data_IF_777538707398
#
_entry.id   IF_777538707398
#
_cell.length_a   1.000
_cell.length_b   1.000
_cell.length_c   1.000
_cell.angle_alpha   90.00
_cell.angle_beta   90.00
_cell.angle_gamma   90.00
#
_symmetry.space_group_name_H-M   'P 1'
#
loop_
_entity.id
_entity.type
_entity.pdbx_description
1 polymer ?
#
# COMPACT_ATOMS: atom_id res chain seq x y z
N UNK A 1 -36.72 46.35 -4.88
CA UNK A 1 -35.79 45.29 -4.13
C UNK A 1 -35.84 43.60 -4.47
N UNK A 2 -36.83 42.91 -5.11
CA UNK A 2 -36.88 41.57 -5.53
C UNK A 2 -35.99 41.32 -6.65
N UNK A 3 -35.17 42.30 -7.49
CA UNK A 3 -34.04 41.93 -8.74
C UNK A 3 -32.88 42.36 -7.94
N UNK A 4 -32.81 42.77 -6.83
CA UNK A 4 -31.92 43.40 -6.49
C UNK A 4 -31.00 41.97 -5.57
N UNK A 5 -32.03 41.48 -4.83
CA UNK A 5 -32.13 40.18 -4.25
C UNK A 5 -31.43 39.24 -4.66
N UNK A 6 -31.66 38.97 -6.12
CA UNK A 6 -31.70 37.71 -7.17
C UNK A 6 -30.46 38.07 -7.86
N UNK A 7 -30.04 39.21 -7.96
CA UNK A 7 -28.20 39.13 -8.15
C UNK A 7 -27.55 39.35 -7.57
N UNK A 8 -27.60 39.95 -6.23
CA UNK A 8 -26.55 39.28 -5.21
C UNK A 8 -26.67 37.75 -5.08
N UNK A 9 -27.73 36.86 -4.86
CA UNK A 9 -28.27 35.76 -4.79
C UNK A 9 -27.13 35.24 -5.87
N UNK A 10 -27.35 35.27 -7.40
CA UNK A 10 -26.54 34.86 -8.24
C UNK A 10 -25.36 34.75 -7.89
N UNK A 11 -24.98 36.02 -7.92
CA UNK A 11 -23.05 36.12 -7.55
C UNK A 11 -22.65 35.10 -6.83
N UNK A 12 -23.22 35.81 -5.50
CA UNK A 12 -22.96 34.67 -3.78
C UNK A 12 -22.60 32.96 -4.95
N UNK A 13 -23.58 32.71 -4.81
CA UNK A 13 -23.50 30.87 -5.57
C UNK A 13 -22.69 31.07 -6.36
N UNK A 14 -22.57 32.09 -7.51
CA UNK A 14 -21.04 31.43 -8.66
C UNK A 14 -19.90 31.84 -8.12
N UNK A 15 -19.44 33.03 -6.87
CA UNK A 15 -18.57 33.00 -6.40
C UNK A 15 -18.17 31.63 -5.26
N UNK A 16 -19.03 30.82 -4.93
CA UNK A 16 -18.88 29.57 -3.99
C UNK A 16 -18.68 28.28 -5.16
N UNK A 17 -19.41 28.44 -5.88
CA UNK A 17 -19.11 27.40 -6.93
C UNK A 17 -17.55 27.73 -7.83
N UNK A 18 -17.23 28.84 -8.05
CA UNK A 18 -16.23 28.99 -7.99
C UNK A 18 -14.95 28.50 -7.22
N UNK A 19 -14.72 28.85 -6.00
CA UNK A 19 -14.30 28.37 -4.94
C UNK A 19 -14.45 26.62 -4.75
N UNK A 20 -15.27 26.07 -4.85
CA UNK A 20 -15.60 25.05 -4.81
C UNK A 20 -14.81 24.03 -6.15
N UNK A 21 -15.26 24.65 -6.79
CA UNK A 21 -14.34 24.30 -8.65
C UNK A 21 -12.56 24.33 -8.01
N UNK A 22 -11.97 25.33 -7.31
CA UNK A 22 -10.98 25.79 -7.51
C UNK A 22 -10.00 24.50 -6.03
N UNK A 23 -11.29 24.09 -4.92
CA UNK A 23 -10.79 23.18 -3.92
C UNK A 23 -10.68 21.83 -5.26
N UNK A 24 -11.62 21.88 -5.74
CA UNK A 24 -11.80 20.44 -6.05
C UNK A 24 -10.75 20.09 -7.28
N UNK A 25 -10.28 20.71 -7.95
CA UNK A 25 -8.83 21.14 -8.96
C UNK A 25 -7.97 20.77 -7.76
N UNK A 26 -7.26 21.58 -6.96
CA UNK A 26 -6.50 21.98 -6.26
C UNK A 26 -6.03 20.29 -5.48
N UNK A 27 -7.52 19.56 -5.20
CA UNK A 27 -7.14 18.22 -4.18
C UNK A 27 -7.28 16.76 -5.62
N UNK A 28 -7.54 17.21 -6.64
CA UNK A 28 -7.23 16.17 -7.90
C UNK A 28 -6.11 16.39 -8.52
N UNK A 29 -5.55 17.69 -8.39
CA UNK A 29 -3.88 18.02 -8.52
C UNK A 29 -3.41 16.80 -7.62
N UNK A 30 -3.48 17.25 -6.06
CA UNK A 30 -2.71 16.61 -5.12
C UNK A 30 -2.96 15.04 -5.04
N UNK A 31 -3.86 14.30 -5.16
CA UNK A 31 -4.03 13.06 -5.70
C UNK A 31 -3.66 12.51 -6.66
N UNK A 32 -3.79 13.13 -8.12
CA UNK A 32 -2.53 12.42 -9.24
C UNK A 32 -0.98 13.12 -8.88
N UNK A 33 -0.59 14.09 -7.94
CA UNK A 33 0.73 13.89 -7.65
C UNK A 33 1.35 13.09 -7.00
N UNK A 34 0.52 12.09 -6.36
CA UNK A 34 0.91 11.37 -5.21
C UNK A 34 2.09 10.07 -5.94
N UNK A 35 2.81 10.24 -5.50
CA UNK A 35 4.01 9.12 -6.20
C UNK A 35 5.06 8.42 -4.81
N UNK A 36 4.48 6.94 -5.10
CA UNK A 36 5.94 6.33 -4.14
C UNK A 36 6.66 5.80 -4.57
N UNK A 37 7.49 6.08 -5.47
CA UNK A 37 8.23 5.75 -6.34
C UNK A 37 8.77 4.17 -6.48
N UNK A 38 7.38 3.29 -7.16
CA UNK A 38 7.39 2.27 -7.16
C UNK A 38 9.02 2.31 -7.68
N UNK A 39 9.55 0.86 -7.47
CA UNK A 39 10.81 0.52 -8.17
C UNK A 39 10.41 -0.15 -9.79
N UNK A 40 11.27 -0.08 -10.61
CA UNK A 40 11.29 -0.85 -12.06
C UNK A 40 11.80 -2.22 -12.13
N UNK A 41 11.13 -3.66 -12.24
CA UNK A 41 12.03 -4.35 -12.39
C UNK A 41 11.89 -5.29 -13.70
N UNK A 42 12.90 -6.01 -14.13
CA UNK A 42 11.87 -6.48 -15.31
C UNK A 42 12.06 -8.22 -14.48
N UNK A 43 10.61 -8.84 -15.10
CA UNK A 43 9.95 -10.25 -14.31
C UNK A 43 11.09 -10.88 -14.95
N UNK A 44 12.16 -11.22 -13.99
CA UNK A 44 12.87 -12.03 -14.36
C UNK A 44 12.50 -13.17 -14.16
N UNK A 45 12.47 -14.73 -14.65
CA UNK A 45 11.84 -15.84 -15.08
C UNK A 45 12.55 -16.63 -13.50
N UNK A 46 11.58 -17.26 -12.72
CA UNK A 46 11.57 -17.81 -11.18
C UNK A 46 12.76 -19.27 -11.51
N UNK A 47 13.81 -19.25 -11.15
CA UNK A 47 14.32 -20.36 -11.37
C UNK A 47 14.83 -21.21 -9.83
N UNK A 48 14.11 -20.84 -9.27
CA UNK A 48 14.20 -21.21 -7.84
C UNK A 48 12.71 -21.65 -7.06
N UNK A 49 12.28 -22.68 -6.21
CA UNK A 49 11.31 -23.32 -6.28
C UNK A 49 11.05 -23.00 -4.25
N UNK A 50 10.21 -22.53 -3.91
CA UNK A 50 10.10 -22.97 -2.38
C UNK A 50 9.93 -24.51 -1.87
N UNK A 51 10.81 -25.16 -1.30
CA UNK A 51 10.86 -26.42 -0.74
C UNK A 51 10.79 -26.27 0.70
N UNK A 52 9.54 -26.79 1.18
CA UNK A 52 8.90 -26.82 2.28
C UNK A 52 8.90 -28.43 3.09
N UNK A 53 9.74 -28.17 4.65
CA UNK A 53 9.49 -29.38 5.04
C UNK A 53 8.98 -29.16 6.31
N UNK A 54 8.30 -29.46 6.98
CA UNK A 54 7.61 -28.94 8.47
C UNK A 54 7.68 -27.93 8.73
N UNK A 55 8.23 -27.49 9.62
CA UNK A 55 8.35 -25.94 10.31
C UNK A 55 9.94 -24.87 9.54
N UNK A 56 10.17 -26.20 8.59
CA UNK A 56 11.26 -25.29 7.57
C UNK A 56 11.19 -25.24 6.11
N UNK A 57 11.21 -24.05 6.00
CA UNK A 57 11.36 -23.43 4.20
C UNK A 57 12.66 -23.18 3.92
N UNK A 58 12.92 -23.50 2.27
CA UNK A 58 14.22 -23.11 1.59
C UNK A 58 13.43 -22.54 0.51
N UNK A 59 14.65 -21.18 -0.04
CA UNK A 59 13.91 -21.03 -1.55
C UNK A 59 15.65 -20.03 -1.52
N UNK A 60 16.60 -21.18 -2.70
CA UNK A 60 18.00 -21.19 -3.03
C UNK A 60 18.42 -20.97 -1.84
N UNK A 61 19.58 -19.92 -1.54
CA UNK A 61 20.20 -20.09 -0.19
C UNK A 61 19.55 -19.34 0.79
N UNK A 62 18.22 -19.16 0.82
CA UNK A 62 17.71 -18.34 1.97
C UNK A 62 16.69 -19.52 2.10
N UNK A 63 16.39 -19.41 4.04
CA UNK A 63 15.36 -20.05 4.60
C UNK A 63 14.59 -19.36 5.45
N UNK A 64 13.35 -20.07 6.09
CA UNK A 64 12.43 -19.34 7.32
C UNK A 64 12.36 -20.43 7.81
N UNK A 65 12.30 -20.36 9.49
CA UNK A 65 12.51 -21.83 10.25
C UNK A 65 11.90 -21.15 11.30
N UNK A 66 10.99 -22.29 11.67
CA UNK A 66 10.26 -22.09 13.14
C UNK A 66 10.87 -22.63 14.35
N UNK A 67 11.26 -21.64 15.45
CA UNK A 67 12.49 -22.44 16.21
C UNK A 67 11.65 -23.43 17.06
N UNK A 68 12.25 -24.15 18.32
CA UNK A 68 11.86 -24.61 19.11
C UNK A 68 11.64 -24.03 20.62
N UNK A 69 12.02 -22.37 20.26
CA UNK A 69 11.42 -21.14 21.29
C UNK A 69 10.33 -20.76 20.75
N UNK A 70 9.71 -21.33 19.34
CA UNK A 70 8.36 -20.48 18.93
C UNK A 70 8.79 -19.12 18.09
N UNK A 71 9.74 -19.44 18.15
CA UNK A 71 10.12 -17.72 16.84
C UNK A 71 10.42 -18.15 15.51
N UNK A 72 9.63 -17.38 14.25
CA UNK A 72 10.02 -17.11 13.36
C UNK A 72 11.86 -16.69 12.98
N UNK A 73 12.21 -17.28 12.48
CA UNK A 73 13.69 -17.19 12.32
C UNK A 73 14.44 -16.94 10.37
N UNK A 74 14.51 -16.15 9.95
CA UNK A 74 14.89 -15.55 8.68
C UNK A 74 15.85 -15.56 8.32
N UNK A 75 16.42 -16.31 7.26
CA UNK A 75 17.45 -15.89 6.89
C UNK A 75 17.80 -15.46 5.60
N UNK A 76 18.12 -14.35 5.45
CA UNK A 76 18.06 -13.47 3.57
C UNK A 76 19.04 -12.90 3.42
N UNK A 77 19.80 -13.17 1.77
CA UNK A 77 20.95 -12.42 1.58
C UNK A 77 20.68 -12.11 -0.05
N UNK A 78 21.58 -11.44 -0.68
CA UNK A 78 21.77 -10.44 -1.67
C UNK A 78 21.35 -9.17 -1.67
N UNK A 79 21.24 -8.68 -3.09
CA UNK A 79 20.96 -7.57 -3.31
C UNK A 79 18.98 -6.90 -2.97
N UNK A 80 18.45 -6.20 -2.54
CA UNK A 80 17.38 -5.93 -2.12
C UNK A 80 16.28 -6.36 -2.83
N UNK A 81 16.44 -6.31 -4.24
CA UNK A 81 14.96 -6.70 -4.54
C UNK A 81 14.89 -8.12 -4.43
N UNK A 82 15.99 -8.64 -4.02
CA UNK A 82 16.05 -10.25 -4.44
C UNK A 82 15.67 -10.68 -2.79
N UNK A 83 16.10 -10.03 -2.02
CA UNK A 83 16.19 -10.61 -0.37
C UNK A 83 14.11 -10.15 -0.50
N UNK A 84 13.80 -9.43 -0.98
CA UNK A 84 12.54 -8.93 -0.88
C UNK A 84 11.32 -10.08 -1.61
N UNK A 85 11.86 -10.65 -2.48
CA UNK A 85 11.56 -11.46 -3.01
C UNK A 85 11.44 -12.64 -2.57
N UNK A 86 12.34 -12.82 -2.13
CA UNK A 86 13.03 -14.32 -1.42
C UNK A 86 12.24 -14.10 0.11
N UNK A 87 11.98 -13.31 0.52
CA UNK A 87 10.93 -13.10 2.02
C UNK A 87 9.78 -12.92 1.17
N UNK A 88 8.85 -12.04 0.38
CA UNK A 88 7.93 -13.03 -0.15
C UNK A 88 7.48 -14.32 -0.39
N UNK A 89 8.47 -14.82 -1.15
CA UNK A 89 8.50 -16.33 -1.19
C UNK A 89 8.63 -17.15 0.44
N UNK A 90 9.26 -17.05 1.09
CA UNK A 90 9.28 -18.11 2.18
C UNK A 90 7.86 -17.61 2.99
N UNK A 91 7.50 -16.57 3.68
CA UNK A 91 6.84 -15.98 4.14
C UNK A 91 5.31 -15.65 4.08
N UNK A 92 4.93 -16.02 2.54
CA UNK A 92 3.46 -15.99 2.13
C UNK A 92 2.37 -15.95 2.82
N UNK A 93 2.20 -17.17 3.63
CA UNK A 93 1.18 -17.12 4.42
C UNK A 93 1.09 -16.40 5.63
N UNK A 94 2.77 -16.14 6.69
CA UNK A 94 2.71 -15.77 7.30
C UNK A 94 2.01 -13.62 7.28
N UNK A 95 2.63 -13.38 5.82
CA UNK A 95 2.36 -11.98 5.05
C UNK A 95 0.63 -12.06 5.33
N UNK A 96 -0.03 -13.32 4.93
CA UNK A 96 -1.30 -12.98 4.85
C UNK A 96 -2.29 -13.20 6.13
N UNK A 97 -1.45 -13.81 6.92
CA UNK A 97 -1.97 -13.93 8.24
C UNK A 97 -1.81 -12.59 8.57
N UNK A 98 -0.83 -11.68 8.62
CA UNK A 98 -0.32 -10.47 9.18
C UNK A 98 -1.53 -9.41 8.76
N UNK A 99 -1.70 -9.44 7.39
CA UNK A 99 -2.81 -8.58 6.66
C UNK A 99 -3.93 -8.89 7.22
N UNK A 100 -4.26 -10.25 7.00
CA UNK A 100 -5.30 -10.47 7.50
C UNK A 100 -5.79 -9.66 8.66
N UNK A 101 -5.14 -10.15 9.75
CA UNK A 101 -5.33 -9.63 10.92
C UNK A 101 -5.17 -8.19 11.11
N UNK A 102 -4.37 -7.43 10.68
CA UNK A 102 -4.34 -6.02 10.29
C UNK A 102 -5.98 -5.47 9.62
N UNK A 103 -6.37 -5.87 8.67
CA UNK A 103 -7.96 -5.79 8.05
C UNK A 103 -8.49 -6.19 9.12
N UNK A 104 -8.94 -6.86 9.58
CA UNK A 104 -9.80 -7.61 10.59
C UNK A 104 -10.15 -6.58 11.64
N UNK A 105 -8.86 -5.84 12.36
CA UNK A 105 -8.66 -4.69 13.24
C UNK A 105 -9.12 -3.61 12.67
N UNK A 106 -9.06 -2.92 11.54
CA UNK A 106 -9.62 -2.04 11.05
C UNK A 106 -11.08 -2.32 10.50
N UNK A 107 -11.32 -3.47 10.13
CA UNK A 107 -12.77 -3.24 9.94
C UNK A 107 -13.93 -3.42 11.60
N UNK A 108 -13.72 -3.96 12.51
CA UNK A 108 -13.76 -3.46 14.03
C UNK A 108 -14.22 -2.07 14.60
N UNK A 109 -13.28 -1.23 13.83
CA UNK A 109 -13.08 0.42 14.27
C UNK A 109 -13.87 0.67 13.20
N UNK A 110 -13.77 0.11 12.02
CA UNK A 110 -14.44 1.32 10.84
C UNK A 110 -15.30 -0.02 9.89
N UNK A 111 -16.16 -0.32 10.17
CA UNK A 111 -17.11 -1.30 9.78
C UNK A 111 -17.54 -1.08 8.53
N UNK A 112 -17.60 0.04 8.16
CA UNK A 112 -18.58 0.63 6.59
C UNK A 112 -17.06 0.41 5.72
N UNK A 113 -17.11 -0.69 4.56
CA UNK A 113 -16.03 -0.40 3.69
C UNK A 113 -16.06 0.54 2.49
N UNK A 114 -17.64 1.20 2.20
CA UNK A 114 -17.45 2.99 1.32
C UNK A 114 -16.75 3.83 1.87
N UNK A 115 -16.92 3.61 3.53
CA UNK A 115 -15.98 4.72 4.33
C UNK A 115 -14.61 4.54 4.76
N UNK A 116 -14.04 2.89 4.25
CA UNK A 116 -12.58 2.70 4.37
C UNK A 116 -12.17 3.17 2.81
N UNK A 117 -12.80 3.00 1.87
CA UNK A 117 -12.53 3.30 0.77
C UNK A 117 -12.53 5.38 0.34
N UNK A 118 -13.26 5.57 0.91
CA UNK A 118 -13.24 7.60 1.46
C UNK A 118 -11.86 7.52 2.09
N UNK A 119 -11.54 6.73 3.31
CA UNK A 119 -10.13 7.59 3.92
C UNK A 119 -9.05 6.80 2.87
N UNK A 120 -9.26 5.61 2.37
CA UNK A 120 -7.67 5.41 1.49
C UNK A 120 -7.52 7.08 0.28
N UNK A 121 -8.79 7.73 0.26
CA UNK A 121 -8.30 8.74 -0.33
C UNK A 121 -7.38 9.85 0.36
N UNK A 122 -7.52 9.96 1.68
CA UNK A 122 -6.57 10.62 2.89
C UNK A 122 -5.25 9.94 3.01
N UNK A 123 -5.38 8.50 2.59
CA UNK A 123 -4.21 8.09 2.90
C UNK A 123 -3.19 8.52 2.11
N UNK A 124 -3.32 8.03 0.69
CA UNK A 124 -2.75 8.82 -0.78
C UNK A 124 -2.51 10.00 -0.35
N UNK A 125 -3.37 11.48 -0.52
CA UNK A 125 -3.06 12.44 -0.20
C UNK A 125 -2.17 12.89 1.04
N UNK A 126 -2.35 12.37 2.27
CA UNK A 126 -1.22 12.61 3.31
C UNK A 126 0.41 11.72 3.08
N UNK A 127 0.19 11.00 2.26
CA UNK A 127 1.18 9.81 1.93
C UNK A 127 2.13 10.37 0.50
N UNK A 128 1.41 11.14 -0.10
CA UNK A 128 1.70 11.76 -1.85
C UNK A 128 3.57 11.74 -2.05
N UNK A 129 3.73 12.08 -0.77
CA UNK A 129 5.44 11.98 -0.94
C UNK A 129 6.11 10.85 -0.71
N UNK A 130 5.61 10.07 0.07
CA UNK A 130 6.16 8.79 1.27
C UNK A 130 7.03 8.38 0.26
N UNK A 131 6.86 7.93 -0.72
CA UNK A 131 8.56 7.26 -1.73
C UNK A 131 9.85 8.29 -1.69
N UNK A 132 9.39 9.52 -1.54
CA UNK A 132 10.61 10.31 -1.26
C UNK A 132 11.55 10.53 0.04
N UNK A 133 11.35 9.45 1.30
CA UNK A 133 11.44 9.05 2.32
C UNK A 133 11.90 8.20 2.58
N UNK A 134 11.58 7.18 1.91
CA UNK A 134 12.14 5.76 1.63
C UNK A 134 13.20 5.60 1.17
N UNK A 135 14.52 5.53 1.50
CA UNK A 135 15.42 4.67 1.01
C UNK A 135 15.29 4.05 -0.44
N UNK A 136 15.89 4.10 -0.92
CA UNK A 136 16.01 3.24 -2.88
C UNK A 136 15.98 1.79 -2.23
N UNK A 137 17.04 1.81 -1.49
CA UNK A 137 17.01 -0.24 -0.95
C UNK A 137 15.74 -0.48 -0.41
N UNK A 138 15.14 0.21 0.73
CA UNK A 138 14.10 -0.26 0.77
C UNK A 138 12.73 -0.09 0.44
N UNK A 139 12.86 0.52 -0.53
CA UNK A 139 11.71 0.50 -1.68
C UNK A 139 11.91 -0.76 -2.74
N UNK A 140 12.87 -0.97 -3.08
CA UNK A 140 13.41 -2.59 -3.79
C UNK A 140 12.81 -3.62 -2.99
N UNK A 141 13.47 -3.76 -2.09
CA UNK A 141 13.01 -4.91 -1.18
C UNK A 141 11.23 -5.01 -0.76
N UNK A 142 10.71 -3.48 -0.51
CA UNK A 142 9.33 -3.78 -0.31
C UNK A 142 8.27 -4.09 -1.40
N UNK A 143 8.95 -3.34 -2.42
CA UNK A 143 8.38 -3.95 -3.90
C UNK A 143 8.87 -5.67 -4.26
N UNK A 144 9.88 -5.87 -3.92
CA UNK A 144 9.97 -7.55 -3.90
C UNK A 144 8.96 -8.44 -2.95
N UNK A 145 9.06 -7.72 -1.84
CA UNK A 145 7.84 -8.40 -1.20
C UNK A 145 6.70 -8.63 -1.17
N UNK A 146 5.99 -6.96 -1.78
CA UNK A 146 4.68 -6.89 -2.11
C UNK A 146 3.78 -8.01 -3.39
N UNK A 147 5.12 -8.35 -4.22
CA UNK A 147 4.82 -9.23 -5.59
C UNK A 147 4.00 -10.98 -5.29
N UNK A 148 4.72 -11.50 -3.79
CA UNK A 148 4.14 -12.22 -2.75
C UNK A 148 2.77 -11.92 -2.05
N UNK A 149 2.35 -10.74 -1.86
CA UNK A 149 1.16 -10.51 -1.13
C UNK A 149 -0.17 -11.00 -1.94
N UNK A 150 -1.38 -10.60 -1.18
CA UNK A 150 -2.60 -11.16 -1.84
C UNK A 150 -3.24 -9.96 -1.83
N UNK A 151 -4.17 -9.79 -3.55
CA UNK A 151 -5.03 -8.69 -3.67
C UNK A 151 -5.77 -8.48 -3.00
N UNK A 152 -6.78 -9.35 -1.96
CA UNK A 152 -7.88 -9.39 -1.36
C UNK A 152 -8.03 -8.31 -0.90
N UNK A 153 -7.17 -7.43 -0.04
CA UNK A 153 -7.40 -6.20 0.60
C UNK A 153 -6.67 -4.67 -0.42
N UNK A 154 -6.75 -4.77 -1.08
CA UNK A 154 -6.45 -3.57 -2.39
C UNK A 154 -7.68 -2.22 -2.02
N UNK A 155 -8.50 -2.56 -1.81
CA UNK A 155 -9.56 -1.78 -1.57
C UNK A 155 -8.94 -0.74 -0.22
N UNK A 156 -8.74 -1.01 1.02
CA UNK A 156 -8.16 -0.58 2.05
C UNK A 156 -6.85 0.63 1.41
N UNK A 157 -5.70 0.20 0.50
CA UNK A 157 -5.08 0.71 0.39
C UNK A 157 -3.66 0.11 -0.88
#
# INVERSE_FOLDING_TARGET
MHKILKKTIKYGAAVLLTLIAVILTGIGYLYLSADMMTPQFASTPETDRVIRKDSFRQYGGNYLRHSESGLWELKVSGPAYERGKAIGQLTSDLLYFQEKVFVDQIKEIVPSESYLKFLRFFIVLFNRNLGKNVPEEYRDEIYGISLSCTHEYDFIG
#
